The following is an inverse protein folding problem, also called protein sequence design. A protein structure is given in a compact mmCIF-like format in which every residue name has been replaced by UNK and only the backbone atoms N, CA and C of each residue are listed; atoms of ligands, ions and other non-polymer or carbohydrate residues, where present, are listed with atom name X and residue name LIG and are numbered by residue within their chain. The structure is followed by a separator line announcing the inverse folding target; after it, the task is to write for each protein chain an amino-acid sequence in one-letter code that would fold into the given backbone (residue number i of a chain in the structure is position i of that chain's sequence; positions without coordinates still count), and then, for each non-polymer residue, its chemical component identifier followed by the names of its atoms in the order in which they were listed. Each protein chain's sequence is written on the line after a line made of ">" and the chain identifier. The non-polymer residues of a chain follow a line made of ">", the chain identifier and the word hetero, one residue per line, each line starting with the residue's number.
data_IF_403911001201
#
_entry.id   IF_403911001201
#
_cell.length_a   1.000
_cell.length_b   1.000
_cell.length_c   1.000
_cell.angle_alpha   90.00
_cell.angle_beta   90.00
_cell.angle_gamma   90.00
#
_symmetry.space_group_name_H-M   'P 1'
#
loop_
_entity.id
_entity.type
_entity.pdbx_description
1 polymer ?
#
# COMPACT_ATOMS: atom_id res chain seq x y z
N UNK A 1 -17.27 -13.36 12.69
CA UNK A 1 -16.01 -12.81 13.20
C UNK A 1 -14.99 -13.31 11.91
N UNK A 2 -13.90 -11.88 11.20
CA UNK A 2 -13.54 -11.58 10.19
C UNK A 2 -11.92 -12.23 10.59
N UNK A 3 -11.33 -12.79 9.25
CA UNK A 3 -9.90 -13.12 9.27
C UNK A 3 -9.36 -12.09 8.41
N UNK A 4 -8.20 -11.61 8.90
CA UNK A 4 -7.47 -10.65 8.37
C UNK A 4 -5.93 -11.57 8.11
N UNK A 5 -5.96 -11.42 7.15
CA UNK A 5 -4.98 -12.48 6.54
C UNK A 5 -3.12 -11.18 6.33
N UNK A 6 -2.46 -11.65 6.88
CA UNK A 6 -1.17 -11.02 7.09
C UNK A 6 -0.06 -11.50 6.32
N UNK A 7 0.69 -10.85 5.40
CA UNK A 7 1.66 -11.66 4.74
C UNK A 7 2.26 -10.62 3.95
N UNK A 8 3.76 -11.37 3.40
CA UNK A 8 4.84 -10.55 3.30
C UNK A 8 4.54 -10.57 1.73
N UNK A 9 4.61 -9.26 1.28
CA UNK A 9 4.49 -8.60 0.36
C UNK A 9 5.95 -7.98 -0.26
N UNK A 10 7.01 -7.97 0.17
CA UNK A 10 8.10 -7.66 -0.39
C UNK A 10 8.09 -8.29 -1.74
N UNK A 11 8.84 -6.99 -3.04
CA UNK A 11 9.34 -7.77 -4.06
C UNK A 11 10.99 -7.51 -3.93
N UNK A 12 11.75 -8.31 -4.48
CA UNK A 12 13.33 -8.17 -5.13
C UNK A 12 13.68 -6.96 -4.90
N UNK A 13 13.06 -6.06 -5.70
CA UNK A 13 13.63 -4.43 -6.10
C UNK A 13 13.16 -3.82 -4.53
N UNK A 14 12.43 -4.33 -3.95
CA UNK A 14 12.11 -3.12 -2.31
C UNK A 14 13.69 -3.29 -1.67
N UNK A 15 13.54 -2.15 -0.83
CA UNK A 15 14.64 -1.72 0.26
C UNK A 15 14.54 -2.27 1.52
N UNK A 16 13.18 -2.03 1.65
CA UNK A 16 12.54 -2.47 3.26
C UNK A 16 11.19 -3.85 3.05
N UNK A 17 11.32 -4.34 3.93
CA UNK A 17 10.00 -5.45 3.67
C UNK A 17 8.43 -4.54 4.26
N UNK A 18 7.95 -5.31 2.96
CA UNK A 18 6.58 -5.29 3.18
C UNK A 18 5.57 -5.48 3.73
N UNK A 19 4.81 -5.06 4.73
CA UNK A 19 4.03 -6.61 5.08
C UNK A 19 2.26 -5.62 4.71
N UNK A 20 1.60 -6.71 4.35
CA UNK A 20 0.27 -6.36 3.95
C UNK A 20 -0.88 -7.13 5.07
N UNK A 21 -2.05 -6.03 5.72
CA UNK A 21 -3.38 -6.70 6.33
C UNK A 21 -4.41 -6.50 5.13
N UNK A 22 -4.96 -7.74 5.00
CA UNK A 22 -5.77 -7.87 3.95
C UNK A 22 -7.07 -8.41 4.57
N UNK A 23 -8.33 -8.06 4.96
CA UNK A 23 -9.36 -8.73 5.85
C UNK A 23 -10.14 -10.13 4.22
N UNK A 24 -10.83 -10.91 5.06
CA UNK A 24 -11.18 -11.64 4.45
C UNK A 24 -12.49 -11.42 3.24
N UNK A 25 -12.63 -10.22 3.26
CA UNK A 25 -13.74 -9.43 2.13
C UNK A 25 -12.71 -8.40 1.31
N UNK A 26 -11.98 -8.41 0.96
CA UNK A 26 -10.73 -8.10 -0.09
C UNK A 26 -10.39 -6.62 0.47
N UNK A 27 -10.99 -6.15 1.85
CA UNK A 27 -10.23 -5.22 1.91
C UNK A 27 -9.01 -5.15 2.51
N UNK A 28 -8.30 -3.94 1.82
CA UNK A 28 -6.93 -3.66 2.12
C UNK A 28 -6.70 -2.77 3.42
N UNK A 29 -6.66 -3.18 5.14
CA UNK A 29 -6.54 -1.93 5.88
C UNK A 29 -5.22 -1.94 6.05
N UNK A 30 -4.05 -2.43 5.92
CA UNK A 30 -2.78 -1.96 6.47
C UNK A 30 -1.68 -2.27 5.46
N UNK A 31 -0.81 -1.58 4.55
CA UNK A 31 0.44 -1.75 4.63
C UNK A 31 1.24 -1.29 5.21
N UNK A 32 1.97 -2.01 5.40
CA UNK A 32 3.72 -1.35 6.33
C UNK A 32 4.75 -1.81 6.02
N UNK A 33 5.83 -0.65 5.70
CA UNK A 33 7.28 -0.75 5.53
C UNK A 33 7.67 -1.12 6.47
N UNK A 34 8.97 -2.04 7.06
CA UNK A 34 9.77 -2.37 7.47
C UNK A 34 11.04 -2.26 7.38
N UNK A 35 11.80 -0.84 8.45
CA UNK A 35 13.12 -1.63 8.23
C UNK A 35 13.62 -2.84 8.41
N UNK A 36 15.70 -3.06 8.40
CA UNK A 36 16.06 -4.00 8.75
C UNK A 36 16.07 -3.69 10.20
N UNK A 37 15.87 -2.76 11.30
CA UNK A 37 16.04 -2.93 12.54
C UNK A 37 14.24 -3.41 13.36
N UNK A 38 13.16 -2.93 12.47
CA UNK A 38 11.93 -3.17 12.93
C UNK A 38 11.13 -4.56 12.19
N UNK A 39 12.08 -5.25 11.22
CA UNK A 39 11.50 -5.94 10.45
C UNK A 39 11.37 -7.56 11.18
N UNK A 40 12.00 -7.56 11.97
CA UNK A 40 12.70 -8.72 12.98
C UNK A 40 11.16 -8.89 13.88
N UNK A 41 10.05 -7.53 14.28
CA UNK A 41 9.61 -7.79 14.94
C UNK A 41 7.96 -7.38 13.93
N UNK A 42 7.81 -7.73 13.12
CA UNK A 42 6.94 -7.24 11.98
C UNK A 42 5.53 -8.39 12.78
N UNK A 43 5.54 -9.50 12.81
CA UNK A 43 4.62 -10.16 13.43
C UNK A 43 4.06 -9.84 14.65
N UNK A 44 4.60 -9.34 15.65
CA UNK A 44 4.11 -8.46 16.34
C UNK A 44 3.78 -7.30 16.44
N UNK A 45 4.10 -6.68 15.46
CA UNK A 45 3.94 -5.08 15.13
C UNK A 45 2.24 -5.05 14.35
N UNK A 46 1.75 -6.27 13.49
CA UNK A 46 0.78 -6.82 12.86
C UNK A 46 -0.31 -7.64 13.59
N UNK A 47 -0.36 -7.76 14.87
CA UNK A 47 -1.08 -8.28 15.93
C UNK A 47 -0.80 -9.99 15.64
N UNK A 48 -0.32 -10.44 15.09
CA UNK A 48 -0.18 -11.40 14.74
C UNK A 48 0.75 -12.95 15.57
N UNK A 49 1.45 -12.33 16.39
CA UNK A 49 2.37 -12.24 17.86
C UNK A 49 1.69 -11.68 18.72
N UNK A 50 2.02 -11.87 20.12
CA UNK A 50 1.32 -11.85 21.43
C UNK A 50 2.49 -11.26 22.40
N UNK A 51 4.04 -11.25 21.49
CA UNK A 51 5.04 -12.02 22.59
C UNK A 51 5.71 -10.74 21.61
N UNK A 52 6.80 -9.76 22.31
CA UNK A 52 7.96 -9.16 21.74
C UNK A 52 9.40 -9.79 21.90
N UNK A 53 10.09 -10.06 20.93
CA UNK A 53 11.19 -10.22 21.50
C UNK A 53 12.27 -9.41 21.73
N UNK A 54 13.05 -9.83 23.08
CA UNK A 54 13.42 -8.51 23.71
C UNK A 54 14.98 -8.70 23.43
N UNK A 55 15.16 -8.83 21.90
CA UNK A 55 16.54 -8.78 22.04
C UNK A 55 16.95 -7.24 21.44
N UNK A 56 15.76 -6.09 21.10
CA UNK A 56 16.37 -4.94 20.79
C UNK A 56 16.08 -3.59 21.51
N UNK A 57 16.97 -2.43 21.03
CA UNK A 57 16.95 -1.02 21.78
C UNK A 57 15.32 -0.86 22.29
N UNK A 58 15.50 0.24 23.03
CA UNK A 58 14.17 0.56 24.01
C UNK A 58 13.40 1.31 23.09
N UNK A 59 14.18 1.76 21.71
CA UNK A 59 12.98 2.91 21.09
C UNK A 59 12.62 2.01 20.04
N UNK A 60 13.12 0.92 19.31
CA UNK A 60 12.41 -0.24 18.38
C UNK A 60 11.16 -0.76 19.05
N UNK A 61 11.72 -0.89 19.77
CA UNK A 61 10.14 -1.48 21.05
C UNK A 61 9.39 -0.56 21.46
N UNK A 62 9.61 0.88 21.67
CA UNK A 62 8.53 1.89 21.84
C UNK A 62 7.79 2.42 20.21
N UNK A 63 8.47 1.93 19.13
CA UNK A 63 8.08 2.45 18.00
C UNK A 63 7.58 1.19 17.35
N UNK A 64 7.62 -0.23 17.01
CA UNK A 64 6.88 -1.12 16.81
C UNK A 64 5.75 -1.50 17.97
N UNK A 65 5.45 -1.07 19.29
CA UNK A 65 4.39 -1.08 20.00
C UNK A 65 3.29 0.02 19.98
N UNK A 66 3.88 1.07 19.48
CA UNK A 66 2.90 2.33 18.99
C UNK A 66 2.31 1.92 17.57
N UNK A 67 3.12 0.97 16.55
CA UNK A 67 2.50 0.45 15.36
C UNK A 67 1.34 -0.46 15.58
N UNK A 68 2.17 -1.31 16.68
CA UNK A 68 1.02 -2.49 16.82
C UNK A 68 -0.47 -1.94 17.27
N UNK A 69 -0.44 -0.96 18.05
CA UNK A 69 -1.52 -0.41 18.85
C UNK A 69 -2.41 0.64 17.75
N UNK A 70 -1.98 1.35 17.09
CA UNK A 70 -2.61 2.05 15.67
C UNK A 70 -3.33 1.14 14.74
N UNK A 71 -2.92 -0.19 14.45
CA UNK A 71 -3.11 -0.75 13.94
C UNK A 71 -4.48 -1.77 14.37
N UNK A 72 -4.16 -2.44 15.76
CA UNK A 72 -5.12 -2.94 15.89
C UNK A 72 -6.54 -2.11 16.14
N UNK A 73 -6.37 -0.97 16.89
CA UNK A 73 -7.38 -0.11 16.56
C UNK A 73 -8.16 0.03 15.55
N UNK A 74 -7.44 0.01 14.17
CA UNK A 74 -7.61 0.14 13.03
C UNK A 74 -8.52 -0.97 12.39
N UNK A 75 -8.19 -2.48 12.93
CA UNK A 75 -8.61 -3.37 13.17
C UNK A 75 -10.19 -3.52 13.86
N UNK A 76 -10.23 -2.78 14.72
CA UNK A 76 -11.48 -2.61 15.72
C UNK A 76 -12.00 -1.62 14.63
N UNK A 77 -11.73 -0.45 14.43
CA UNK A 77 -12.39 0.45 13.69
C UNK A 77 -13.66 -0.03 12.49
N UNK A 78 -13.07 -0.99 11.96
CA UNK A 78 -12.97 -1.67 10.09
C UNK A 78 -14.29 -2.37 10.83
N UNK A 79 -13.72 -3.58 11.64
CA UNK A 79 -14.74 -4.86 11.98
C UNK A 79 -15.22 -5.09 13.34
N UNK A 80 -15.39 -3.94 13.87
CA UNK A 80 -15.83 -3.63 15.73
C UNK A 80 -14.59 -4.74 16.64
N UNK A 81 -14.75 -4.32 17.45
CA UNK A 81 -13.86 -4.77 18.34
C UNK A 81 -14.17 -6.29 19.15
N UNK A 82 -13.04 -7.16 19.13
CA UNK A 82 -12.82 -8.71 19.51
C UNK A 82 -13.79 -9.55 18.07
N UNK A 83 -14.29 -8.86 17.25
CA UNK A 83 -14.78 -9.11 15.60
C UNK A 83 -13.45 -9.80 15.03
N UNK A 84 -12.48 -9.70 15.30
CA UNK A 84 -11.30 -9.79 14.26
C UNK A 84 -10.14 -10.90 14.18
N UNK A 85 -9.87 -11.91 13.62
CA UNK A 85 -8.46 -12.44 14.28
C UNK A 85 -7.21 -12.46 13.17
N UNK A 86 -6.20 -11.66 13.35
CA UNK A 86 -4.96 -11.61 12.38
C UNK A 86 -4.45 -13.20 12.32
N UNK A 87 -3.95 -13.44 11.27
CA UNK A 87 -3.52 -14.86 10.47
C UNK A 87 -2.28 -14.74 9.92
N UNK A 88 -1.11 -14.82 10.09
CA UNK A 88 -0.09 -14.29 9.79
C UNK A 88 0.12 -16.08 8.10
N UNK A 89 0.14 -15.40 6.93
CA UNK A 89 -0.03 -16.66 5.88
C UNK A 89 2.30 -16.21 5.68
N UNK A 90 2.67 -17.80 6.10
CA UNK A 90 4.03 -17.47 5.30
C UNK A 90 4.16 -17.99 3.92
N UNK A 91 3.25 -18.72 3.36
CA UNK A 91 3.14 -18.95 1.92
C UNK A 91 1.51 -18.80 1.99
N UNK A 92 0.76 -17.75 1.69
CA UNK A 92 -0.41 -17.08 1.30
C UNK A 92 -1.42 -17.69 0.05
N UNK A 93 0.02 -18.35 -1.06
CA UNK A 93 -0.69 -18.97 -2.59
C UNK A 93 -1.52 -20.50 -2.10
N UNK A 94 -1.09 -20.94 -1.04
CA UNK A 94 -1.78 -21.70 -0.90
C UNK A 94 -3.12 -22.14 0.07
N UNK A 95 -3.35 -21.06 0.36
CA UNK A 95 -4.83 -20.69 1.61
C UNK A 95 -5.61 -20.20 0.01
N UNK A 96 -6.88 -21.08 -0.09
CA UNK A 96 -7.63 -20.72 -1.06
C UNK A 96 -8.67 -19.43 -0.29
N UNK A 97 -8.32 -19.25 1.04
CA UNK A 97 -9.57 -18.31 1.10
C UNK A 97 -8.62 -16.86 0.72
N UNK A 98 -7.40 -16.76 1.43
CA UNK A 98 -6.62 -15.64 1.01
C UNK A 98 -6.75 -15.62 -0.69
N UNK A 99 -6.86 -16.42 -1.25
CA UNK A 99 -6.89 -15.89 -3.17
C UNK A 99 -8.16 -15.94 -3.01
N UNK A 100 -9.38 -16.19 -2.65
CA UNK A 100 -10.60 -15.55 -2.66
C UNK A 100 -10.35 -14.02 -2.38
N UNK A 101 -10.35 -13.97 -1.08
CA UNK A 101 -9.95 -12.47 -0.24
C UNK A 101 -9.36 -11.74 -1.00
N UNK A 102 -8.01 -12.07 -1.94
CA UNK A 102 -7.38 -10.82 -3.02
C UNK A 102 -8.10 -10.90 -4.21
N UNK A 103 -8.93 -12.04 -4.71
CA UNK A 103 -9.90 -11.80 -6.15
C UNK A 103 -10.76 -10.67 -5.69
N UNK A 104 -11.47 -10.66 -4.22
CA UNK A 104 -12.61 -9.73 -3.66
C UNK A 104 -11.47 -8.06 -4.26
N UNK A 105 -10.53 -7.77 -3.14
CA UNK A 105 -9.50 -6.99 -3.38
C UNK A 105 -9.76 -6.40 -4.90
N UNK A 106 -9.07 -7.48 -5.88
CA UNK A 106 -8.88 -7.23 -6.82
C UNK A 106 -10.36 -6.52 -7.88
N UNK A 107 -11.05 -7.00 -7.94
CA UNK A 107 -12.39 -6.62 -8.16
C UNK A 107 -12.96 -5.17 -7.34
N UNK A 108 -12.61 -4.67 -6.35
CA UNK A 108 -12.77 -3.50 -5.31
C UNK A 108 -11.74 -2.40 -5.82
N UNK A 109 -10.52 -2.58 -6.36
CA UNK A 109 -9.93 -1.89 -7.52
C UNK A 109 -10.28 -2.07 -8.37
N UNK A 110 -11.25 -2.49 -9.25
CA UNK A 110 -11.32 -2.24 -10.28
C UNK A 110 -12.56 -1.29 -10.49
N UNK A 111 -13.24 -1.57 -9.32
CA UNK A 111 -14.57 -0.96 -9.35
C UNK A 111 -14.36 0.69 -8.68
N UNK A 112 -13.53 0.88 -7.76
CA UNK A 112 -13.27 2.26 -7.24
C UNK A 112 -11.99 2.67 -8.24
N UNK A 113 -11.46 2.22 -8.71
CA UNK A 113 -10.67 3.00 -10.27
C UNK A 113 -11.54 3.83 -11.18
N UNK A 114 -11.59 5.14 -10.89
CA UNK A 114 -12.46 5.68 -11.70
C UNK A 114 -11.90 5.49 -13.56
N UNK A 115 -13.37 5.19 -14.35
CA UNK A 115 -12.49 5.26 -15.97
C UNK A 115 -12.23 6.51 -15.94
N UNK A 116 -10.83 6.50 -15.73
CA UNK A 116 -10.21 7.81 -16.34
C UNK A 116 -9.84 6.75 -17.81
N UNK A 117 -10.40 6.97 -18.79
CA UNK A 117 -9.79 7.04 -19.73
C UNK A 117 -8.33 7.71 -19.80
N UNK A 118 -7.07 6.65 -19.46
CA UNK A 118 -5.85 7.88 -19.97
C UNK A 118 -5.83 8.42 -21.04
N UNK A 119 -6.62 9.19 -21.54
CA UNK A 119 -6.63 10.15 -22.84
C UNK A 119 -4.82 10.42 -22.78
N UNK A 120 -4.51 9.46 -23.03
CA UNK A 120 -2.70 9.63 -24.20
C UNK A 120 -3.74 10.76 -24.92
N UNK A 121 -2.86 12.03 -24.96
CA UNK A 121 -2.93 12.98 -26.06
C UNK A 121 -3.49 12.02 -27.49
N UNK A 122 -5.04 12.52 -28.65
CA UNK A 122 -4.87 11.72 -29.51
C UNK A 122 -3.36 12.13 -30.16
N UNK A 123 -3.27 11.12 -31.61
CA UNK A 123 -2.42 12.07 -32.07
C UNK A 123 -1.97 13.12 -32.87
N UNK A 124 -3.10 13.81 -33.15
CA UNK A 124 -3.45 15.54 -33.12
C UNK A 124 -3.29 16.46 -32.30
N UNK A 125 -3.72 15.64 -30.96
CA UNK A 125 -3.49 16.76 -29.77
C UNK A 125 -2.38 16.79 -29.34
N UNK A 126 -1.27 15.50 -30.15
CA UNK A 126 0.08 15.89 -29.53
C UNK A 126 1.06 16.65 -30.98
N UNK A 127 0.58 16.36 -32.23
CA UNK A 127 0.79 17.15 -33.44
C UNK A 127 0.43 19.01 -32.82
N UNK A 128 -0.51 19.34 -32.32
CA UNK A 128 -0.68 20.38 -32.22
C UNK A 128 0.27 21.21 -31.59
N UNK A 129 0.29 20.38 -29.76
CA UNK A 129 1.49 20.83 -29.11
C UNK A 129 2.88 20.99 -29.31
N UNK A 130 3.43 19.93 -30.12
CA UNK A 130 4.84 20.00 -31.11
C UNK A 130 4.73 21.25 -31.99
N UNK A 131 3.87 21.56 -32.69
CA UNK A 131 3.71 22.52 -33.58
C UNK A 131 3.74 23.89 -33.11
N UNK A 132 2.71 24.25 -32.07
CA UNK A 132 3.10 24.78 -30.95
C UNK A 132 4.39 25.34 -30.52
N UNK A 133 5.06 24.26 -29.81
CA UNK A 133 6.56 24.15 -29.16
C UNK A 133 7.51 25.15 -30.07
N UNK A 134 7.54 24.30 -31.69
CA UNK A 134 7.95 24.29 -32.92
C UNK A 134 7.98 25.85 -32.51
N UNK A 135 6.96 26.20 -32.92
CA UNK A 135 6.69 27.78 -33.81
C UNK A 135 6.87 28.96 -32.83
N UNK A 136 6.75 28.57 -31.53
CA UNK A 136 7.21 29.81 -30.24
C UNK A 136 8.96 30.09 -30.82
N UNK A 137 9.57 29.51 -31.32
CA UNK A 137 11.05 29.67 -31.44
C UNK A 137 11.14 30.05 -32.81
N UNK A 138 10.54 30.96 -33.51
CA UNK A 138 10.49 31.37 -34.95
C UNK A 138 9.81 32.99 -34.94
N UNK A 139 9.78 33.76 -33.94
CA UNK A 139 9.58 35.15 -34.08
C UNK A 139 10.58 35.91 -32.84
N UNK A 140 11.20 36.78 -33.46
CA UNK A 140 12.10 37.78 -32.56
C UNK A 140 11.57 39.08 -32.98
N UNK A 141 11.33 39.53 -31.61
CA UNK A 141 10.15 40.92 -31.79
C UNK A 141 10.64 41.99 -30.60
N UNK A 142 11.60 42.81 -31.11
CA UNK A 142 12.29 43.69 -30.24
C UNK A 142 10.92 44.94 -29.10
N UNK A 143 11.57 45.15 -28.36
CA UNK A 143 11.22 46.13 -27.53
C UNK A 143 12.13 47.22 -27.89
N UNK A 144 11.01 48.29 -28.45
CA UNK A 144 11.11 49.72 -28.03
C UNK A 144 10.49 50.23 -27.19
N UNK A 145 11.40 51.10 -26.43
CA UNK A 145 10.40 51.93 -25.56
C UNK A 145 11.32 53.11 -25.24
N UNK A 146 10.70 54.05 -25.26
CA UNK A 146 11.25 55.59 -25.25
C UNK A 146 12.81 56.36 -25.39
#
# INVERSE_FOLDING_TARGET
>A
MKTIFIFDNTRATDTDRKIVALGEDGHIIAHLDFDHLTAPHCRYAMGAEHTFVEHDEALTKEIVSHTRRVLLRRYDEIYGQGNWIPLWLDNPRVSPEWRHAMSLARELAVKVAPLIPTRGFSERALQGIMRDIIAADAVPHGVTKH
#
